data_IF_270730146675
#
_entry.id   IF_270730146675
#
_cell.length_a   1.000
_cell.length_b   1.000
_cell.length_c   1.000
_cell.angle_alpha   90.00
_cell.angle_beta   90.00
_cell.angle_gamma   90.00
#
_symmetry.space_group_name_H-M   'P 1'
#
loop_
_entity.id
_entity.type
_entity.pdbx_description
1 polymer ?
#
# COMPACT_ATOMS: atom_id res chain seq x y z
N UNK A 1 -12.74 19.66 4.53
CA UNK A 1 -12.95 19.55 3.12
C UNK A 1 -14.16 21.00 2.77
N UNK A 2 -14.45 21.70 3.32
CA UNK A 2 -15.07 22.38 2.55
C UNK A 2 -14.48 24.29 1.67
N UNK A 3 -13.35 24.13 1.78
CA UNK A 3 -12.47 24.76 0.95
C UNK A 3 -12.48 24.67 -0.66
N UNK A 4 -12.18 22.99 -0.59
CA UNK A 4 -11.44 22.88 -1.69
C UNK A 4 -13.10 22.32 -3.25
N UNK A 5 -14.18 22.50 -2.62
CA UNK A 5 -15.42 22.45 -3.80
C UNK A 5 -16.02 23.99 -3.56
N UNK A 6 -15.24 24.89 -2.30
CA UNK A 6 -15.50 26.55 -2.50
C UNK A 6 -14.53 27.27 -3.31
N UNK A 7 -13.07 26.83 -3.96
CA UNK A 7 -12.22 26.95 -4.58
C UNK A 7 -12.84 26.33 -6.01
N UNK A 8 -13.27 25.13 -6.14
CA UNK A 8 -13.90 24.88 -7.29
C UNK A 8 -15.03 25.68 -7.94
N UNK A 9 -15.42 26.23 -7.34
CA UNK A 9 -16.92 27.23 -7.20
C UNK A 9 -16.40 28.58 -8.13
N UNK A 10 -15.21 28.49 -7.80
CA UNK A 10 -14.58 30.26 -7.99
C UNK A 10 -13.41 29.84 -9.07
N UNK A 11 -13.35 28.92 -9.75
CA UNK A 11 -12.54 28.69 -11.11
C UNK A 11 -14.00 28.20 -11.45
N UNK A 12 -14.28 28.62 -13.15
CA UNK A 12 -14.98 28.27 -13.77
C UNK A 12 -14.57 26.91 -14.74
N UNK A 13 -14.59 25.36 -14.27
CA UNK A 13 -13.67 24.51 -14.57
C UNK A 13 -15.19 23.59 -15.09
N UNK A 14 -14.38 23.11 -15.91
CA UNK A 14 -15.22 22.41 -17.18
C UNK A 14 -15.38 20.77 -16.99
N UNK A 15 -14.53 20.48 -15.76
CA UNK A 15 -13.73 19.16 -15.52
C UNK A 15 -13.50 18.71 -14.09
N UNK A 16 -13.57 17.52 -13.32
CA UNK A 16 -13.07 17.72 -12.02
C UNK A 16 -12.39 16.37 -12.01
N UNK A 17 -11.02 16.05 -11.45
CA UNK A 17 -10.27 14.93 -11.18
C UNK A 17 -10.08 14.53 -9.47
N UNK A 18 -10.31 13.69 -9.49
CA UNK A 18 -9.45 13.01 -8.70
C UNK A 18 -8.98 11.42 -8.55
N UNK A 19 -7.62 11.87 -7.39
CA UNK A 19 -6.93 10.70 -7.48
C UNK A 19 -6.56 10.41 -6.09
N UNK A 20 -7.01 8.30 -6.18
CA UNK A 20 -6.36 7.77 -4.96
C UNK A 20 -5.13 7.17 -4.97
N UNK A 21 -5.12 6.77 -3.70
CA UNK A 21 -3.46 5.86 -3.53
C UNK A 21 -4.18 4.66 -2.48
N UNK A 22 -4.73 4.53 -1.81
CA UNK A 22 -5.27 3.60 -1.02
C UNK A 22 -6.29 3.43 -0.90
N UNK A 23 -6.78 2.14 -0.16
CA UNK A 23 -8.19 1.63 -0.50
C UNK A 23 -9.30 2.51 -0.06
N UNK A 24 -9.08 2.87 1.07
CA UNK A 24 -10.11 4.17 1.91
C UNK A 24 -10.19 5.22 0.80
N UNK A 25 -9.30 5.71 0.15
CA UNK A 25 -9.60 6.75 -1.12
C UNK A 25 -10.29 6.22 -1.74
N UNK A 26 -10.90 5.33 -1.95
CA UNK A 26 -12.58 5.06 -2.83
C UNK A 26 -13.84 5.45 -2.49
N UNK A 27 -13.58 5.62 -1.07
CA UNK A 27 -14.92 5.84 -0.24
C UNK A 27 -15.03 7.59 -0.42
N UNK A 28 -13.78 8.40 0.11
CA UNK A 28 -14.14 9.70 -0.38
C UNK A 28 -14.34 9.90 -1.99
N UNK A 29 -14.15 9.10 -2.85
CA UNK A 29 -14.62 9.72 -4.35
C UNK A 29 -15.77 9.14 -4.37
N UNK A 30 -16.49 8.28 -3.70
CA UNK A 30 -17.97 8.28 -3.79
C UNK A 30 -18.74 8.99 -2.92
N UNK A 31 -17.88 9.35 -2.08
CA UNK A 31 -18.87 10.54 -1.12
C UNK A 31 -19.29 11.72 -1.78
N UNK A 32 -17.77 11.96 -2.40
CA UNK A 32 -17.77 13.80 -3.37
C UNK A 32 -19.16 13.19 -4.05
N UNK A 33 -18.69 12.21 -5.41
CA UNK A 33 -19.99 11.79 -5.96
C UNK A 33 -21.00 12.30 -5.59
N UNK A 34 -21.50 11.52 -4.32
CA UNK A 34 -22.84 11.85 -4.16
C UNK A 34 -23.03 13.42 -3.84
N UNK A 35 -22.33 13.85 -3.16
CA UNK A 35 -22.45 15.47 -2.98
C UNK A 35 -22.84 16.06 -4.20
N UNK A 36 -21.96 15.80 -4.96
CA UNK A 36 -21.63 16.65 -6.60
C UNK A 36 -23.06 16.24 -7.02
N UNK A 37 -23.85 14.82 -7.04
CA UNK A 37 -25.18 14.95 -7.54
C UNK A 37 -26.21 15.37 -6.78
N UNK A 38 -25.87 15.19 -5.45
CA UNK A 38 -27.26 15.70 -4.60
C UNK A 38 -27.35 17.64 -4.41
N UNK A 39 -25.85 17.98 -4.90
CA UNK A 39 -25.86 19.39 -5.11
C UNK A 39 -25.98 20.22 -6.69
N UNK A 40 -26.11 18.93 -7.41
CA UNK A 40 -26.77 19.21 -9.00
C UNK A 40 -26.04 20.01 -10.05
N UNK A 41 -24.79 18.81 -9.77
CA UNK A 41 -23.40 19.09 -10.74
C UNK A 41 -23.87 18.54 -11.67
N UNK A 42 -23.58 18.58 -12.77
CA UNK A 42 -23.00 17.54 -13.96
C UNK A 42 -22.42 17.84 -14.86
N UNK A 43 -20.79 17.96 -14.64
CA UNK A 43 -19.55 18.42 -15.45
C UNK A 43 -18.95 16.90 -14.91
N UNK A 44 -18.33 16.52 -15.94
CA UNK A 44 -17.42 15.31 -16.15
C UNK A 44 -16.75 15.59 -15.05
N UNK A 45 -16.28 13.76 -14.17
CA UNK A 45 -15.71 13.77 -13.32
C UNK A 45 -14.37 12.42 -13.77
N UNK A 46 -12.98 12.49 -13.92
CA UNK A 46 -12.06 11.45 -14.24
C UNK A 46 -11.65 11.16 -12.82
N UNK A 47 -11.60 10.01 -12.71
CA UNK A 47 -10.83 9.41 -11.30
C UNK A 47 -9.91 8.58 -12.37
N UNK A 48 -8.29 8.53 -10.67
CA UNK A 48 -7.89 7.83 -11.41
C UNK A 48 -6.69 7.62 -10.05
N UNK A 49 -5.23 6.88 -10.47
CA UNK A 49 -4.59 6.32 -9.40
C UNK A 49 -4.86 5.03 -8.71
N UNK A 50 -3.74 4.55 -8.19
CA UNK A 50 -3.29 2.96 -7.89
C UNK A 50 -4.41 2.05 -6.88
N UNK A 51 -5.66 3.05 -6.80
CA UNK A 51 -6.31 1.86 -6.24
C UNK A 51 -7.95 1.72 -7.73
N UNK A 52 -7.34 2.68 -8.02
CA UNK A 52 -8.76 2.81 -9.02
C UNK A 52 -9.16 1.91 -10.07
N UNK A 53 -9.85 1.53 -10.80
CA UNK A 53 -10.20 1.13 -11.43
C UNK A 53 -11.69 0.82 -12.57
N UNK A 54 -11.85 0.80 -13.92
CA UNK A 54 -12.83 0.59 -14.98
C UNK A 54 -14.01 0.47 -13.96
N UNK A 55 -13.64 -1.04 -13.63
CA UNK A 55 -14.47 -1.81 -13.11
C UNK A 55 -15.14 -1.28 -11.84
N UNK A 56 -14.38 -1.46 -10.36
CA UNK A 56 -14.76 -0.76 -9.54
C UNK A 56 -15.56 0.88 -9.65
N UNK A 57 -15.29 1.87 -10.71
CA UNK A 57 -15.50 3.02 -11.34
C UNK A 57 -16.78 2.62 -11.79
N UNK A 58 -17.29 1.47 -12.70
CA UNK A 58 -18.70 1.43 -12.84
C UNK A 58 -19.73 0.78 -11.77
N UNK A 59 -18.72 -0.39 -11.33
CA UNK A 59 -19.90 -0.69 -10.12
C UNK A 59 -20.42 -0.11 -9.04
N UNK A 60 -19.21 1.13 -8.68
CA UNK A 60 -19.40 1.77 -7.36
C UNK A 60 -19.32 3.03 -6.97
N UNK A 61 -18.62 3.69 -8.18
CA UNK A 61 -18.69 5.25 -8.36
C UNK A 61 -19.96 5.77 -9.62
N UNK A 62 -19.89 5.63 -10.35
CA UNK A 62 -20.59 6.02 -11.45
C UNK A 62 -22.06 6.07 -11.23
N UNK A 63 -22.46 5.17 -10.18
CA UNK A 63 -23.92 5.59 -9.65
C UNK A 63 -24.41 6.45 -8.50
N UNK A 64 -23.55 6.90 -8.53
CA UNK A 64 -23.66 7.92 -7.27
C UNK A 64 -23.43 9.32 -7.70
N UNK A 65 -23.28 9.35 -9.27
CA UNK A 65 -23.28 10.18 -9.55
C UNK A 65 -24.14 10.76 -11.05
N UNK A 66 -25.58 10.22 -11.20
CA UNK A 66 -26.80 10.38 -11.87
C UNK A 66 -26.48 11.39 -13.05
N UNK A 67 -26.10 12.68 -12.54
CA UNK A 67 -26.60 13.94 -13.25
C UNK A 67 -25.08 14.50 -14.38
N UNK A 68 -23.79 13.62 -13.72
CA UNK A 68 -22.67 14.19 -15.03
C UNK A 68 -22.50 12.68 -15.25
N UNK A 69 -21.09 12.59 -15.48
CA UNK A 69 -20.05 11.66 -15.93
C UNK A 69 -19.09 10.99 -15.26
N UNK A 70 -18.89 10.39 -15.05
CA UNK A 70 -17.64 9.65 -14.13
C UNK A 70 -16.54 8.55 -14.98
N UNK A 71 -15.28 8.83 -15.31
CA UNK A 71 -14.41 8.45 -16.38
C UNK A 71 -13.30 7.99 -15.48
N UNK A 72 -13.23 7.00 -15.75
CA UNK A 72 -11.78 6.17 -15.29
C UNK A 72 -10.70 6.19 -16.13
N UNK A 73 -9.53 6.99 -15.88
CA UNK A 73 -8.41 7.25 -16.74
C UNK A 73 -7.28 6.28 -15.96
N UNK A 74 -6.59 5.43 -16.87
CA UNK A 74 -5.40 4.76 -15.99
C UNK A 74 -4.38 5.46 -15.93
N UNK A 75 -4.11 6.04 -16.77
CA UNK A 75 -2.76 7.08 -17.01
C UNK A 75 -2.93 8.08 -17.39
N UNK A 76 -1.74 8.66 -17.01
CA UNK A 76 -1.70 10.50 -17.14
C UNK A 76 -1.74 10.90 -19.11
N UNK A 77 -0.96 9.85 -19.56
CA UNK A 77 -0.64 10.30 -21.06
C UNK A 77 -2.49 10.23 -21.94
N UNK A 78 -3.44 9.51 -21.18
CA UNK A 78 -4.46 9.54 -21.60
C UNK A 78 -5.69 10.93 -21.15
N UNK A 79 -5.01 11.43 -20.32
CA UNK A 79 -6.00 12.34 -19.85
C UNK A 79 -6.09 13.78 -20.90
N UNK A 80 -5.22 13.63 -21.60
CA UNK A 80 -5.74 14.64 -22.64
C UNK A 80 -6.29 14.55 -23.80
N UNK A 81 -6.09 13.65 -24.12
CA UNK A 81 -7.02 12.61 -25.19
C UNK A 81 -9.04 12.63 -24.39
N UNK A 82 -8.60 12.00 -23.21
CA UNK A 82 -10.11 11.82 -22.56
C UNK A 82 -10.82 13.89 -22.27
N UNK A 83 -10.01 14.29 -21.76
CA UNK A 83 -10.22 15.81 -22.04
C UNK A 83 -10.55 16.43 -23.23
N UNK A 84 -10.25 16.33 -24.03
CA UNK A 84 -11.15 16.67 -25.40
C UNK A 84 -11.56 15.82 -26.17
N UNK A 85 -12.16 14.63 -25.67
CA UNK A 85 -13.46 14.29 -25.90
C UNK A 85 -14.52 14.22 -25.16
N UNK A 86 -14.33 14.65 -23.65
CA UNK A 86 -15.32 15.68 -22.98
C UNK A 86 -15.73 16.77 -23.09
N UNK A 87 -14.82 17.62 -23.57
CA UNK A 87 -14.71 18.88 -24.01
C UNK A 87 -15.70 19.33 -25.09
N UNK A 88 -15.25 18.74 -26.68
CA UNK A 88 -15.86 19.10 -28.04
C UNK A 88 -17.18 18.78 -27.84
N UNK A 89 -17.85 19.90 -28.66
CA UNK A 89 -19.39 19.65 -28.52
C UNK A 89 -20.37 18.75 -29.44
N UNK A 90 -19.11 18.39 -30.23
CA UNK A 90 -19.51 17.29 -31.41
C UNK A 90 -19.37 16.15 -30.97
N UNK A 91 -18.30 15.97 -30.43
CA UNK A 91 -17.79 14.39 -29.91
C UNK A 91 -18.01 13.98 -28.30
N UNK A 92 -18.83 14.78 -27.65
CA UNK A 92 -19.27 14.70 -26.13
C UNK A 92 -19.90 13.85 -26.03
N UNK A 93 -20.87 13.91 -26.45
CA UNK A 93 -22.75 12.80 -26.78
C UNK A 93 -22.27 11.54 -26.69
N UNK A 94 -21.48 11.43 -28.37
CA UNK A 94 -21.52 10.19 -28.71
C UNK A 94 -20.01 9.37 -27.74
N UNK A 95 -18.99 10.07 -27.22
CA UNK A 95 -18.04 9.36 -26.52
C UNK A 95 -18.65 9.09 -24.65
N UNK A 96 -19.84 10.01 -24.45
CA UNK A 96 -20.81 9.80 -22.92
C UNK A 96 -21.46 8.38 -23.44
N UNK A 97 -22.16 8.34 -24.30
CA UNK A 97 -23.30 7.50 -24.43
C UNK A 97 -22.79 6.02 -24.48
N UNK A 98 -21.28 6.02 -25.33
CA UNK A 98 -20.46 4.90 -25.44
C UNK A 98 -19.80 4.29 -24.31
N UNK A 99 -19.31 5.29 -23.29
CA UNK A 99 -19.03 5.26 -21.82
C UNK A 99 -19.72 4.64 -20.69
N UNK A 100 -21.36 4.89 -20.85
CA UNK A 100 -22.50 4.65 -20.18
C UNK A 100 -22.96 3.18 -20.66
N UNK A 101 -22.80 2.81 -22.21
CA UNK A 101 -22.81 1.43 -23.05
C UNK A 101 -21.85 0.48 -22.11
N UNK A 102 -20.28 0.83 -21.92
CA UNK A 102 -19.67 -0.23 -20.91
C UNK A 102 -19.80 0.04 -20.08
N UNK A 103 -19.96 0.90 -18.75
CA UNK A 103 -20.66 0.86 -17.66
C UNK A 103 -21.49 0.21 -17.70
N UNK A 104 -22.83 -0.11 -17.99
CA UNK A 104 -23.91 -0.92 -18.11
C UNK A 104 -23.50 -1.99 -18.33
N UNK A 105 -22.55 -2.23 -19.69
CA UNK A 105 -22.60 -3.85 -19.68
C UNK A 105 -21.13 -4.35 -18.24
N UNK A 106 -20.55 -4.01 -17.84
CA UNK A 106 -19.47 -4.19 -16.97
C UNK A 106 -20.56 -4.59 -15.51
N UNK A 107 -21.19 -3.54 -15.44
CA UNK A 107 -22.77 -3.99 -14.06
C UNK A 107 -23.65 -4.98 -14.34
N UNK A 108 -23.79 -5.53 -15.48
CA UNK A 108 -24.46 -6.83 -16.00
C UNK A 108 -23.64 -7.82 -15.64
N UNK A 109 -22.63 -7.86 -16.51
CA UNK A 109 -21.53 -9.19 -16.05
C UNK A 109 -21.13 -9.50 -14.81
N UNK A 110 -20.76 -8.44 -13.84
CA UNK A 110 -20.55 -8.03 -12.65
C UNK A 110 -21.79 -9.19 -11.69
N UNK A 111 -23.19 -8.36 -11.94
CA UNK A 111 -24.26 -9.12 -11.61
C UNK A 111 -24.47 -10.56 -11.81
N UNK A 112 -24.10 -10.47 -13.09
CA UNK A 112 -23.86 -12.50 -13.62
C UNK A 112 -23.27 -12.79 -13.43
N UNK A 113 -22.22 -12.51 -12.46
CA UNK A 113 -20.83 -13.44 -12.13
C UNK A 113 -21.34 -14.40 -10.95
N UNK A 114 -20.78 -15.63 -11.12
CA UNK A 114 -20.94 -16.54 -10.02
C UNK A 114 -21.09 -16.22 -8.72
N UNK A 115 -21.74 -15.93 -7.63
CA UNK A 115 -21.86 -16.15 -6.64
C UNK A 115 -20.69 -16.78 -5.83
N UNK A 116 -19.70 -15.94 -4.94
CA UNK A 116 -18.83 -16.44 -4.53
C UNK A 116 -19.40 -17.66 -3.79
N UNK A 117 -18.42 -18.77 -3.43
CA UNK A 117 -18.80 -19.59 -2.64
C UNK A 117 -17.87 -19.41 -1.63
N UNK A 118 -18.10 -19.03 -0.11
CA UNK A 118 -17.27 -19.34 1.07
C UNK A 118 -17.31 -20.67 1.97
N UNK A 119 -16.60 -20.90 2.24
CA UNK A 119 -16.47 -21.96 3.85
C UNK A 119 -16.47 -21.11 5.29
N UNK A 120 -17.19 -21.84 6.19
CA UNK A 120 -16.95 -20.97 7.30
C UNK A 120 -15.71 -21.15 7.66
N UNK A 121 -15.68 -20.09 8.68
CA UNK A 121 -14.31 -19.68 9.74
C UNK A 121 -13.64 -20.89 10.68
N UNK A 122 -14.66 -21.80 10.80
CA UNK A 122 -14.14 -22.92 11.38
C UNK A 122 -13.70 -23.99 10.50
N UNK A 123 -14.17 -23.82 9.23
CA UNK A 123 -14.52 -25.20 7.95
C UNK A 123 -12.58 -24.43 7.66
N UNK A 124 -12.42 -22.98 7.64
CA UNK A 124 -11.51 -22.70 7.23
C UNK A 124 -10.11 -22.68 8.16
N UNK A 125 -10.36 -22.58 9.51
CA UNK A 125 -9.27 -23.10 10.29
C UNK A 125 -8.91 -24.06 10.76
N UNK A 126 -9.84 -25.43 10.53
CA UNK A 126 -9.33 -26.81 10.43
C UNK A 126 -8.60 -27.05 8.94
N UNK A 127 -8.64 -25.99 8.12
CA UNK A 127 -7.56 -26.41 6.99
C UNK A 127 -6.61 -25.11 7.20
N UNK A 128 -6.10 -24.80 7.98
CA UNK A 128 -5.27 -23.32 8.31
C UNK A 128 -3.88 -24.00 7.75
N UNK A 129 -3.05 -23.21 7.14
CA UNK A 129 -1.33 -23.95 7.35
C UNK A 129 -0.86 -24.52 8.50
N UNK A 130 -0.64 -25.33 8.35
CA UNK A 130 0.59 -25.95 10.12
C UNK A 130 1.81 -25.38 9.75
N UNK A 131 2.40 -24.83 10.42
CA UNK A 131 3.56 -24.47 10.91
C UNK A 131 4.80 -25.27 11.28
N UNK A 132 5.92 -25.34 10.66
CA UNK A 132 6.99 -25.89 11.60
C UNK A 132 7.83 -25.53 12.19
N UNK A 133 7.49 -25.58 13.42
CA UNK A 133 8.68 -24.28 14.51
C UNK A 133 10.26 -24.72 14.34
N UNK A 134 10.66 -26.04 13.38
CA UNK A 134 12.01 -25.86 13.36
C UNK A 134 12.27 -24.64 11.85
N UNK A 135 11.58 -24.28 11.55
CA UNK A 135 11.42 -23.10 10.51
C UNK A 135 11.50 -21.78 11.29
N UNK A 136 11.01 -21.60 12.53
CA UNK A 136 11.68 -20.07 12.98
C UNK A 136 12.77 -19.60 13.71
N UNK A 137 13.28 -18.73 12.78
CA UNK A 137 14.38 -17.49 12.91
C UNK A 137 14.42 -17.09 14.36
N UNK A 138 14.35 -16.98 15.41
CA UNK A 138 13.87 -16.54 16.76
C UNK A 138 15.03 -16.21 17.33
N UNK A 139 16.82 -15.96 16.84
CA UNK A 139 17.84 -15.74 17.39
C UNK A 139 17.75 -14.26 18.09
N UNK A 140 17.51 -13.56 17.82
CA UNK A 140 17.57 -11.77 18.32
C UNK A 140 17.43 -12.58 20.10
N UNK A 141 18.08 -11.33 20.59
CA UNK A 141 18.10 -10.71 22.03
C UNK A 141 17.95 -9.32 22.33
N UNK A 142 17.17 -8.64 21.14
CA UNK A 142 17.37 -6.66 21.01
C UNK A 142 16.15 -7.01 20.71
N UNK A 143 14.61 -6.48 21.92
CA UNK A 143 13.30 -6.49 22.52
C UNK A 143 13.57 -4.89 22.08
N UNK A 144 14.58 -3.95 22.33
CA UNK A 144 14.28 -2.60 22.70
C UNK A 144 13.96 -2.06 21.19
N UNK A 145 13.25 -0.75 20.79
CA UNK A 145 12.97 0.18 20.32
C UNK A 145 14.72 0.27 19.81
N UNK A 146 14.62 0.44 18.22
CA UNK A 146 15.53 1.09 17.87
C UNK A 146 15.72 1.88 16.66
N UNK A 147 16.39 3.11 16.89
CA UNK A 147 16.31 4.16 15.97
C UNK A 147 17.22 3.89 14.93
N UNK A 148 16.89 4.35 13.73
CA UNK A 148 18.33 4.07 12.42
C UNK A 148 18.34 5.58 11.60
N UNK A 149 19.85 5.32 11.13
CA UNK A 149 20.06 6.70 10.36
C UNK A 149 20.57 5.83 9.11
N UNK A 150 20.17 6.12 8.50
CA UNK A 150 20.37 5.41 6.58
C UNK A 150 21.36 6.03 6.00
N UNK A 151 22.70 5.88 5.72
CA UNK A 151 23.62 6.82 4.22
C UNK A 151 23.03 6.69 2.82
N UNK A 152 22.35 8.03 2.15
CA UNK A 152 22.00 7.64 0.75
C UNK A 152 23.38 6.87 0.23
N UNK A 153 24.51 6.94 0.03
CA UNK A 153 25.42 6.09 -0.60
C UNK A 153 24.94 4.69 -0.37
N UNK A 154 24.90 4.43 1.02
CA UNK A 154 24.26 2.66 0.96
C UNK A 154 23.58 2.43 0.51
N UNK A 155 21.98 3.56 0.66
CA UNK A 155 21.07 2.90 0.23
C UNK A 155 20.84 2.92 -1.78
N UNK A 156 21.77 3.41 -2.42
CA UNK A 156 21.86 3.23 -3.64
C UNK A 156 22.38 1.47 -4.10
N UNK A 157 22.82 0.83 -3.14
CA UNK A 157 23.00 -0.52 -3.56
C UNK A 157 21.83 -1.27 -3.64
N UNK A 158 20.74 -0.82 -2.91
CA UNK A 158 19.11 -1.28 -2.16
C UNK A 158 18.39 -0.65 -3.27
N UNK A 159 18.65 -0.05 -3.88
CA UNK A 159 17.35 0.94 -4.83
C UNK A 159 16.92 -0.37 -6.51
N UNK A 160 16.00 -1.03 -6.03
CA UNK A 160 15.12 -1.08 -7.34
C UNK A 160 14.47 -0.10 -8.07
N UNK A 161 15.59 -0.04 -9.12
CA UNK A 161 15.36 1.41 -10.38
C UNK A 161 14.27 1.07 -11.05
N UNK A 162 13.41 -0.41 -11.14
CA UNK A 162 12.59 -0.31 -12.16
C UNK A 162 11.27 0.76 -11.86
N UNK A 163 10.76 0.60 -10.39
CA UNK A 163 9.52 1.50 -10.36
C UNK A 163 9.94 2.78 -10.58
N UNK A 164 11.72 3.29 -10.34
CA UNK A 164 11.40 4.71 -10.70
C UNK A 164 11.07 5.38 -12.45
N UNK A 165 11.89 3.92 -12.90
CA UNK A 165 11.52 4.52 -14.42
C UNK A 165 10.02 4.39 -14.69
N UNK A 166 9.23 3.75 -14.09
CA UNK A 166 7.77 3.84 -14.16
C UNK A 166 7.23 4.56 -13.85
N UNK A 167 7.19 5.24 -12.75
CA UNK A 167 7.09 6.99 -12.36
C UNK A 167 7.02 7.82 -13.16
N UNK A 168 8.22 7.56 -14.44
CA UNK A 168 8.43 8.67 -15.82
C UNK A 168 7.91 7.43 -16.70
N UNK A 169 7.16 6.67 -16.76
CA UNK A 169 6.20 6.34 -17.75
C UNK A 169 7.24 5.56 -19.20
N UNK A 170 8.26 4.78 -18.18
CA UNK A 170 9.45 3.77 -18.91
C UNK A 170 8.62 2.56 -18.30
N UNK A 171 8.15 1.97 -19.29
CA UNK A 171 7.82 0.44 -18.66
C UNK A 171 9.11 -0.70 -19.17
N UNK A 172 9.39 -1.16 -18.13
CA UNK A 172 10.32 -2.41 -18.37
C UNK A 172 11.27 -2.49 -17.20
N UNK A 173 11.91 -3.35 -16.95
CA UNK A 173 12.76 -3.82 -15.63
C UNK A 173 14.21 -3.52 -15.71
N UNK A 174 14.94 -2.79 -15.00
CA UNK A 174 16.23 -1.88 -15.17
C UNK A 174 17.18 -3.51 -14.99
N UNK A 175 18.18 -3.44 -15.05
CA UNK A 175 19.08 -2.52 -16.00
C UNK A 175 18.76 -2.97 -17.32
N UNK A 176 17.80 -3.66 -17.41
CA UNK A 176 17.54 -3.94 -19.43
C UNK A 176 16.93 -3.10 -19.75
N UNK A 177 16.56 -2.04 -18.92
CA UNK A 177 16.30 -0.59 -20.07
C UNK A 177 17.56 -0.01 -20.77
N UNK A 178 18.75 0.09 -20.10
CA UNK A 178 19.79 0.86 -20.64
C UNK A 178 20.19 -0.02 -22.52
N UNK A 179 19.51 -1.30 -22.96
CA UNK A 179 19.52 -1.68 -23.81
C UNK A 179 18.59 -1.67 -24.73
N UNK A 180 17.32 -0.96 -24.27
CA UNK A 180 16.05 -0.94 -24.76
C UNK A 180 16.49 -0.01 -25.76
N UNK A 181 16.10 -0.74 -27.45
CA UNK A 181 15.72 0.27 -28.80
C UNK A 181 14.92 0.94 -28.69
N UNK A 182 14.41 1.37 -27.68
CA UNK A 182 12.86 2.54 -27.99
C UNK A 182 13.28 3.39 -26.23
N UNK A 183 14.12 3.30 -25.39
CA UNK A 183 14.34 4.24 -24.64
C UNK A 183 15.84 4.13 -24.13
N UNK A 184 16.75 3.39 -24.41
CA UNK A 184 17.74 3.34 -23.97
C UNK A 184 18.80 4.63 -23.61
N UNK A 185 18.64 5.85 -24.57
CA UNK A 185 19.01 7.34 -24.79
C UNK A 185 18.59 7.75 -23.36
N UNK A 186 17.08 7.75 -22.89
CA UNK A 186 16.29 8.22 -22.53
C UNK A 186 16.64 7.99 -20.63
N UNK A 187 16.44 6.23 -20.46
CA UNK A 187 17.19 5.93 -19.47
C UNK A 187 17.85 6.33 -19.09
N UNK A 188 19.03 6.58 -20.28
CA UNK A 188 20.44 6.69 -19.56
C UNK A 188 20.78 8.11 -18.67
N UNK A 189 20.25 9.41 -19.73
CA UNK A 189 20.25 10.38 -19.13
C UNK A 189 19.27 10.19 -17.88
N UNK A 190 17.82 10.34 -17.66
CA UNK A 190 17.11 10.19 -16.32
C UNK A 190 18.12 9.34 -15.33
N UNK A 191 18.97 8.48 -15.36
CA UNK A 191 19.73 7.84 -14.42
C UNK A 191 20.83 8.64 -14.51
N UNK A 192 20.77 9.26 -15.22
CA UNK A 192 22.57 9.92 -14.57
C UNK A 192 22.14 11.56 -13.74
N UNK A 193 20.96 11.81 -13.91
CA UNK A 193 20.64 13.11 -13.38
C UNK A 193 20.22 12.80 -11.84
N UNK A 194 19.39 11.33 -12.08
CA UNK A 194 18.77 10.47 -10.53
C UNK A 194 20.04 10.04 -9.58
N UNK A 195 21.37 9.80 -10.44
CA UNK A 195 22.23 9.68 -9.63
C UNK A 195 22.62 11.22 -9.38
N UNK A 196 23.35 12.46 -9.79
CA UNK A 196 23.20 13.77 -9.11
C UNK A 196 22.75 14.10 -8.42
N UNK A 197 21.71 13.97 -8.26
CA UNK A 197 20.51 14.66 -7.41
C UNK A 197 20.76 13.35 -6.29
N UNK A 198 20.87 12.29 -6.24
CA UNK A 198 21.42 11.71 -4.86
C UNK A 198 22.72 12.32 -4.49
N UNK A 199 23.80 12.75 -5.23
CA UNK A 199 24.92 13.32 -5.15
C UNK A 199 24.38 14.51 -4.15
N UNK A 200 23.65 15.10 -4.75
CA UNK A 200 23.07 16.70 -3.91
C UNK A 200 22.18 16.28 -2.79
N UNK A 201 21.52 15.25 -2.82
CA UNK A 201 20.47 15.09 -1.52
C UNK A 201 21.61 14.58 -0.29
N UNK A 202 22.60 13.31 -0.69
CA UNK A 202 23.95 13.11 0.22
C UNK A 202 24.46 14.43 0.85
N UNK A 203 25.07 15.13 0.73
CA UNK A 203 25.60 16.59 1.31
C UNK A 203 24.82 17.68 1.84
N UNK A 204 22.94 17.35 1.78
CA UNK A 204 22.35 18.13 2.50
C UNK A 204 22.24 17.63 3.69
N UNK A 205 23.11 18.22 4.65
CA UNK A 205 22.72 17.96 6.29
C UNK A 205 21.71 17.80 6.86
N UNK A 206 20.67 18.28 6.24
CA UNK A 206 19.13 18.36 7.05
C UNK A 206 18.12 17.12 6.66
N UNK A 207 18.73 16.52 5.34
CA UNK A 207 17.89 15.11 4.73
C UNK A 207 18.66 14.18 5.40
N UNK A 208 17.62 13.68 6.23
CA UNK A 208 17.84 12.06 6.92
C UNK A 208 16.65 11.17 6.89
N UNK A 209 17.81 10.53 6.58
CA UNK A 209 16.19 9.25 5.99
C UNK A 209 16.56 8.04 7.25
N UNK A 210 15.20 8.21 7.94
CA UNK A 210 15.34 7.62 9.27
C UNK A 210 14.35 6.51 9.39
N UNK A 211 14.59 5.71 10.23
CA UNK A 211 13.65 4.74 10.62
C UNK A 211 13.58 3.59 12.05
N UNK A 212 12.58 3.37 12.13
CA UNK A 212 12.46 2.74 13.49
C UNK A 212 12.30 1.20 13.77
N UNK A 213 12.52 0.41 14.54
CA UNK A 213 12.05 -1.34 14.15
C UNK A 213 12.24 -1.85 15.71
N UNK A 214 11.54 -2.80 16.12
CA UNK A 214 11.59 -3.33 17.18
C UNK A 214 10.77 -4.92 17.28
N UNK A 215 11.44 -5.57 17.65
CA UNK A 215 11.12 -7.30 18.34
C UNK A 215 10.19 -7.45 19.71
N UNK A 216 9.45 -7.96 19.50
CA UNK A 216 8.78 -8.83 20.65
C UNK A 216 8.71 -10.50 20.34
N UNK A 217 8.30 -10.96 21.51
CA UNK A 217 7.91 -11.79 21.67
C UNK A 217 6.77 -12.08 21.38
N UNK A 218 5.98 -13.25 20.21
CA UNK A 218 5.11 -13.83 20.20
C UNK A 218 4.27 -15.01 20.48
N UNK A 219 2.79 -14.65 20.07
CA UNK A 219 2.20 -16.33 19.57
C UNK A 219 1.08 -15.93 18.90
N UNK A 220 0.68 -16.90 18.23
CA UNK A 220 -0.58 -16.86 17.28
C UNK A 220 -1.97 -17.47 18.32
N UNK A 221 -3.08 -17.10 18.24
CA UNK A 221 -4.49 -17.34 18.56
C UNK A 221 -5.40 -17.44 17.30
N UNK A 222 -5.92 -18.12 16.40
CA UNK A 222 -6.53 -18.46 15.58
C UNK A 222 -5.67 -17.18 14.14
N UNK A 223 -6.67 -16.32 14.00
CA UNK A 223 -6.28 -14.96 13.22
C UNK A 223 -5.69 -14.08 13.88
N UNK A 224 -5.27 -14.22 15.45
CA UNK A 224 -4.65 -13.20 15.84
C UNK A 224 -3.17 -13.36 16.33
N UNK A 225 -1.97 -12.76 16.40
CA UNK A 225 -0.69 -12.62 17.48
C UNK A 225 -0.81 -11.47 18.09
N UNK A 226 -0.70 -12.29 19.43
CA UNK A 226 -0.57 -11.33 20.51
C UNK A 226 1.18 -11.30 21.11
N UNK A 227 1.93 -10.25 21.25
CA UNK A 227 3.00 -9.62 21.56
C UNK A 227 3.09 -9.82 22.80
N UNK A 228 3.85 -10.32 23.20
CA UNK A 228 4.44 -10.00 25.14
C UNK A 228 5.60 -9.39 25.50
N UNK A 229 5.51 -8.76 26.36
CA UNK A 229 7.06 -7.93 26.91
C UNK A 229 7.95 -9.39 27.04
N UNK A 230 9.28 -9.15 26.66
CA UNK A 230 9.89 -10.11 27.26
C UNK A 230 10.51 -10.12 28.43
N UNK A 231 10.59 -8.97 29.39
CA UNK A 231 10.86 -9.17 31.37
C UNK A 231 9.33 -9.79 31.68
N UNK A 232 8.40 -9.43 31.17
CA UNK A 232 7.64 -8.97 32.11
C UNK A 232 6.20 -10.80 32.02
N UNK A 233 6.47 -11.04 30.66
CA UNK A 233 4.88 -12.00 29.79
C UNK A 233 4.06 -11.41 29.67
N UNK A 234 3.69 -9.89 30.08
CA UNK A 234 2.05 -9.59 29.72
C UNK A 234 2.09 -9.30 28.64
N UNK A 235 1.10 -9.35 28.16
CA UNK A 235 0.11 -9.05 26.53
C UNK A 235 0.59 -7.51 26.61
N UNK A 236 1.66 -6.53 25.13
CA UNK A 236 1.67 -5.61 25.11
C UNK A 236 0.77 -5.38 24.38
N UNK A 237 0.35 -5.75 22.96
CA UNK A 237 -0.18 -5.44 21.83
C UNK A 237 -1.22 -7.12 21.05
N UNK A 238 -1.70 -6.90 20.31
CA UNK A 238 -2.34 -7.62 19.78
C UNK A 238 -2.36 -7.09 17.81
N UNK A 239 -2.22 -7.80 17.17
CA UNK A 239 -2.03 -8.04 15.78
C UNK A 239 -3.88 -8.64 15.11
N UNK A 240 -4.53 -8.84 14.24
CA UNK A 240 -5.51 -8.97 13.76
C UNK A 240 -5.39 -9.10 12.22
N UNK A 241 -5.29 -10.43 12.06
CA UNK A 241 -5.30 -10.65 10.27
C UNK A 241 -6.95 -11.49 9.77
N UNK A 242 -6.56 -11.23 8.60
CA UNK A 242 -7.78 -11.68 8.13
C UNK A 242 -7.10 -13.27 7.46
N UNK A 243 -8.34 -14.20 7.35
CA UNK A 243 -8.28 -15.31 6.60
C UNK A 243 -8.78 -16.02 5.51
N UNK A 244 -8.06 -16.12 4.26
CA UNK A 244 -8.93 -16.84 3.32
C UNK A 244 -10.32 -17.46 3.19
N UNK A 245 -11.09 -17.21 3.17
CA UNK A 245 -12.67 -17.91 2.67
C UNK A 245 -13.42 -18.28 1.47
N UNK A 246 -13.01 -17.92 0.36
CA UNK A 246 -13.44 -18.13 -1.08
C UNK A 246 -12.64 -19.86 -0.84
N UNK A 247 -14.05 -20.84 -0.92
CA UNK A 247 -13.97 -22.11 -1.77
C UNK A 247 -13.18 -22.21 -2.53
N UNK A 248 -11.81 -23.12 -2.34
CA UNK A 248 -11.11 -23.56 -3.44
C UNK A 248 -11.78 -24.82 -3.88
N UNK A 249 -11.14 -25.44 -5.05
CA UNK A 249 -11.45 -26.23 -6.17
C UNK A 249 -10.39 -27.89 -6.37
N UNK A 250 -10.27 -28.11 -4.84
CA UNK A 250 -8.68 -29.09 -4.87
C UNK A 250 -9.15 -29.53 -3.58
N UNK A 251 -8.52 -30.81 -3.93
CA UNK A 251 -8.47 -31.69 -2.50
C UNK A 251 -7.38 -31.50 -1.11
N UNK A 252 -6.58 -30.64 -1.43
CA UNK A 252 -5.71 -29.81 -0.55
C UNK A 252 -5.62 -28.58 -0.62
N UNK A 253 -6.56 -28.10 0.33
CA UNK A 253 -6.97 -26.72 0.52
C UNK A 253 -6.12 -26.01 1.84
N UNK A 254 -5.39 -25.73 1.43
CA UNK A 254 -4.99 -24.17 2.99
C UNK A 254 -5.46 -22.90 2.86
N UNK A 255 -6.25 -22.73 3.82
CA UNK A 255 -6.89 -21.23 3.82
C UNK A 255 -6.53 -20.47 4.56
N UNK A 256 -4.98 -19.54 4.34
CA UNK A 256 -4.07 -19.03 5.07
C UNK A 256 -4.59 -17.51 5.68
N UNK A 257 -4.23 -17.18 6.70
CA UNK A 257 -4.34 -16.18 7.96
C UNK A 257 -2.62 -16.16 7.83
N UNK A 258 -1.95 -14.33 8.02
CA UNK A 258 -0.86 -14.18 8.54
C UNK A 258 0.04 -14.61 9.55
N UNK A 259 -1.32 -15.10 10.29
CA UNK A 259 -1.25 -15.59 11.15
C UNK A 259 -1.01 -17.12 12.13
N UNK A 260 -1.01 -17.63 10.76
CA UNK A 260 -0.41 -19.46 10.77
C UNK A 260 1.09 -19.23 10.51
N UNK A 261 1.90 -18.12 10.45
CA UNK A 261 3.60 -18.37 10.09
C UNK A 261 4.11 -17.88 11.87
N UNK A 262 3.01 -17.81 12.90
CA UNK A 262 3.70 -17.81 13.88
C UNK A 262 3.56 -18.70 14.52
N UNK A 263 3.86 -19.36 15.87
CA UNK A 263 4.07 -20.58 16.76
C UNK A 263 2.60 -20.34 17.55
N UNK A 264 1.54 -20.83 17.88
CA UNK A 264 0.51 -20.94 18.98
C UNK A 264 0.82 -20.95 20.10
N UNK A 265 2.52 -21.97 19.96
CA UNK A 265 3.08 -22.03 21.61
C UNK A 265 3.94 -21.17 21.95
N UNK A 266 3.13 -19.98 23.06
CA UNK A 266 3.70 -19.07 23.81
C UNK A 266 5.67 -19.54 24.03
N UNK A 267 5.79 -21.29 24.50
CA UNK A 267 6.69 -21.30 24.73
C UNK A 267 8.37 -21.42 23.52
N UNK A 268 7.81 -21.70 22.45
CA UNK A 268 8.15 -21.59 21.26
C UNK A 268 9.02 -20.43 20.74
N UNK A 269 9.21 -19.34 21.74
CA UNK A 269 9.73 -18.26 22.12
C UNK A 269 9.92 -17.49 20.22
N UNK A 270 8.87 -17.69 19.78
CA UNK A 270 8.02 -17.17 18.76
C UNK A 270 8.77 -15.37 18.27
N UNK A 271 8.63 -14.70 17.55
CA UNK A 271 9.40 -13.11 17.29
C UNK A 271 8.35 -12.73 16.17
N UNK A 272 7.95 -11.81 16.16
CA UNK A 272 7.15 -10.54 15.14
C UNK A 272 8.15 -9.73 15.09
N UNK A 273 8.86 -8.76 14.52
CA UNK A 273 9.17 -7.36 14.30
C UNK A 273 8.48 -6.15 14.04
N UNK A 274 8.23 -5.17 13.99
CA UNK A 274 7.31 -4.05 13.18
C UNK A 274 8.58 -2.95 12.47
N UNK A 275 8.32 -2.72 11.79
CA UNK A 275 9.34 -1.54 11.33
C UNK A 275 8.02 0.14 10.61
N UNK A 276 8.75 1.41 11.01
CA UNK A 276 8.61 2.39 10.13
C UNK A 276 10.05 2.83 9.25
N UNK A 277 9.76 3.33 7.99
CA UNK A 277 10.93 4.12 7.65
C UNK A 277 10.61 4.86 6.89
N UNK A 278 11.39 6.69 6.42
CA UNK A 278 10.90 7.36 6.23
C UNK A 278 11.67 8.21 5.47
N UNK A 279 11.93 8.80 3.96
CA UNK A 279 12.78 9.73 3.49
C UNK A 279 12.49 11.01 4.41
N UNK A 280 11.46 11.05 4.87
CA UNK A 280 11.99 12.71 5.49
C UNK A 280 10.90 13.80 5.15
N UNK A 281 10.47 14.38 6.33
CA UNK A 281 9.43 15.86 5.37
C UNK A 281 10.34 16.48 5.16
N UNK A 282 11.41 16.47 5.47
CA UNK A 282 12.85 17.73 4.86
C UNK A 282 13.07 17.35 3.23
N UNK A 283 13.01 16.21 2.64
CA UNK A 283 13.10 15.98 1.16
C UNK A 283 11.71 16.36 0.06
N UNK A 284 10.13 16.22 1.08
CA UNK A 284 9.51 16.99 0.28
C UNK A 284 9.57 18.41 0.25
N UNK A 285 10.07 19.21 1.61
CA UNK A 285 10.01 20.66 1.29
C UNK A 285 11.12 21.07 0.86
N UNK A 286 12.68 19.88 0.41
CA UNK A 286 13.54 20.59 -0.59
C UNK A 286 12.65 20.73 -1.95
N UNK A 287 11.57 19.48 -2.40
CA UNK A 287 11.72 19.23 -3.72
C UNK A 287 10.32 20.57 -3.92
N UNK A 288 9.73 20.71 -2.60
CA UNK A 288 8.90 21.76 -2.80
C UNK A 288 9.71 23.24 -3.48
N UNK A 289 10.88 23.39 -3.18
CA UNK A 289 11.81 24.88 -3.78
C UNK A 289 11.78 24.81 -5.33
N UNK A 290 12.06 23.71 -5.70
CA UNK A 290 12.14 23.26 -7.24
C UNK A 290 11.27 23.97 -7.71
N UNK A 291 9.70 23.02 -7.13
CA UNK A 291 8.25 23.42 -7.41
C UNK A 291 7.99 24.95 -7.51
N UNK A 292 8.58 25.72 -6.70
CA UNK A 292 7.99 27.27 -6.35
C UNK A 292 8.48 27.78 -7.64
N UNK A 293 10.11 27.26 -7.70
CA UNK A 293 10.82 27.95 -8.97
C UNK A 293 10.75 27.55 -10.00
N UNK A 294 9.44 26.83 -10.36
CA UNK A 294 9.02 26.54 -12.04
C UNK A 294 9.93 25.56 -12.37
N UNK A 295 10.76 24.58 -11.47
CA UNK A 295 11.33 23.39 -11.84
C UNK A 295 10.85 22.50 -11.37
N UNK A 296 9.43 22.27 -12.34
CA UNK A 296 8.80 20.67 -11.88
C UNK A 296 9.52 19.28 -12.20
N UNK A 297 10.57 19.47 -13.37
CA UNK A 297 11.52 18.10 -13.48
C UNK A 297 12.00 18.01 -11.91
N UNK A 298 12.75 19.08 -11.98
CA UNK A 298 13.53 18.46 -10.87
C UNK A 298 12.82 18.27 -9.26
N UNK A 299 11.78 18.86 -8.64
CA UNK A 299 10.71 18.45 -8.00
C UNK A 299 9.99 16.76 -8.00
N UNK A 300 9.56 16.74 -9.52
CA UNK A 300 8.98 15.22 -9.67
C UNK A 300 10.52 14.31 -9.22
N UNK A 301 11.28 14.63 -9.58
CA UNK A 301 12.74 14.27 -9.36
C UNK A 301 13.24 13.27 -8.29
N UNK A 302 13.32 14.34 -7.34
CA UNK A 302 13.45 14.44 -6.42
C UNK A 302 12.59 13.27 -5.25
N UNK A 303 10.76 13.29 -5.62
CA UNK A 303 10.15 13.12 -5.20
C UNK A 303 10.09 11.30 -5.42
N UNK A 304 10.21 11.16 -6.67
CA UNK A 304 10.37 9.99 -7.22
C UNK A 304 11.63 9.17 -6.41
N UNK A 305 13.02 9.71 -5.89
CA UNK A 305 13.99 9.33 -5.78
C UNK A 305 13.83 9.03 -4.18
N UNK A 306 12.79 9.79 -3.12
CA UNK A 306 12.44 9.81 -1.90
C UNK A 306 11.29 8.49 -1.89
N UNK A 307 11.05 8.08 -2.81
CA UNK A 307 10.43 6.94 -3.02
C UNK A 307 11.13 5.95 -3.13
N UNK A 308 11.76 5.76 -3.62
CA UNK A 308 12.98 4.69 -3.55
C UNK A 308 13.92 4.84 -2.41
N UNK A 309 14.18 5.82 -1.91
CA UNK A 309 15.12 5.84 -0.65
C UNK A 309 14.15 4.78 0.72
N UNK A 310 12.71 5.45 0.78
CA UNK A 310 11.83 5.01 1.52
C UNK A 310 11.99 3.19 1.38
N UNK A 311 12.05 2.84 0.12
CA UNK A 311 11.62 1.55 -0.32
C UNK A 311 13.49 0.70 -0.66
N UNK A 312 14.42 1.15 -0.35
CA UNK A 312 15.60 0.90 -0.34
C UNK A 312 15.89 0.39 1.38
N UNK A 313 15.40 1.79 2.41
CA UNK A 313 15.66 1.53 3.64
C UNK A 313 14.51 0.40 4.24
N UNK A 314 13.77 0.27 3.67
CA UNK A 314 12.95 -1.03 3.99
C UNK A 314 13.30 -2.07 3.75
N UNK A 315 14.53 -2.51 2.56
CA UNK A 315 14.82 -2.97 2.15
C UNK A 315 16.07 -3.44 3.04
N UNK A 316 16.93 -2.76 2.91
CA UNK A 316 18.28 -2.67 4.17
C UNK A 316 18.03 -3.45 5.46
N UNK A 317 16.74 -2.52 6.14
CA UNK A 317 16.40 -2.79 7.97
C UNK A 317 15.82 -4.19 7.70
N UNK A 318 14.90 -4.83 6.59
CA UNK A 318 14.74 -5.83 7.01
C UNK A 318 15.71 -6.81 6.54
N UNK A 319 16.89 -6.59 5.77
CA UNK A 319 18.25 -7.88 5.83
C UNK A 319 18.76 -7.63 7.14
N UNK A 320 18.75 -6.25 7.82
CA UNK A 320 19.85 -6.24 9.33
C UNK A 320 18.72 -6.98 10.25
N UNK A 321 17.20 -7.09 10.12
CA UNK A 321 16.37 -7.64 10.57
C UNK A 321 16.37 -9.13 10.55
N UNK A 322 16.32 -9.82 9.36
CA UNK A 322 16.46 -11.16 9.62
C UNK A 322 17.92 -11.11 10.05
N UNK A 323 19.24 -11.25 9.40
CA UNK A 323 20.11 -11.13 10.18
C UNK A 323 20.74 -11.48 11.80
N UNK A 324 19.51 -10.34 12.15
CA UNK A 324 19.78 -10.34 13.99
C UNK A 324 19.03 -11.28 14.25
N UNK A 325 17.75 -12.16 13.44
CA UNK A 325 17.09 -13.10 14.02
C UNK A 325 17.45 -14.61 13.69
N UNK A 326 18.68 -14.61 13.02
CA UNK A 326 19.45 -15.88 12.63
C UNK A 326 19.46 -16.70 11.23
N UNK A 327 19.48 -15.48 10.41
CA UNK A 327 19.10 -15.69 8.91
C UNK A 327 20.95 -15.95 8.75
N UNK A 328 21.72 -16.32 7.74
CA UNK A 328 22.84 -16.49 7.13
C UNK A 328 23.00 -16.26 5.86
N UNK A 329 22.78 -15.14 5.50
CA UNK A 329 22.60 -14.89 3.91
C UNK A 329 23.13 -13.69 3.39
N UNK A 330 23.75 -13.82 2.30
CA UNK A 330 24.24 -12.90 1.42
C UNK A 330 24.19 -12.84 0.06
N UNK A 331 22.73 -12.31 -0.25
CA UNK A 331 22.34 -12.12 -1.40
C UNK A 331 22.41 -10.80 -1.97
N UNK A 332 22.74 -11.22 -3.16
CA UNK A 332 22.97 -9.62 -4.04
C UNK A 332 21.61 -8.88 -3.96
N UNK A 333 21.56 -7.77 -4.62
CA UNK A 333 20.15 -6.87 -4.78
C UNK A 333 19.34 -7.35 -5.73
N UNK A 334 19.73 -7.85 -6.90
CA UNK A 334 18.97 -8.87 -7.75
C UNK A 334 18.16 -10.11 -7.03
N UNK A 335 18.55 -10.20 -5.93
CA UNK A 335 18.08 -11.53 -5.25
C UNK A 335 17.13 -10.99 -4.05
N UNK A 336 17.44 -9.60 -3.73
CA UNK A 336 16.28 -9.39 -2.49
C UNK A 336 15.35 -8.58 -3.44
N UNK A 337 15.60 -7.87 -4.29
CA UNK A 337 14.45 -7.53 -5.50
C UNK A 337 13.20 -8.70 -5.83
N UNK A 338 13.98 -10.24 -5.82
CA UNK A 338 13.39 -11.31 -6.27
C UNK A 338 12.92 -11.88 -4.84
N UNK A 339 12.87 -11.04 -3.86
CA UNK A 339 12.65 -11.38 -2.55
C UNK A 339 13.19 -13.44 -2.07
N UNK A 340 14.05 -13.57 -2.35
CA UNK A 340 15.33 -14.81 -2.40
C UNK A 340 15.33 -15.26 -1.07
N UNK A 341 15.23 -14.14 0.03
CA UNK A 341 15.45 -14.72 1.60
C UNK A 341 14.31 -15.42 1.94
N UNK A 342 14.49 -15.88 3.38
CA UNK A 342 13.36 -16.61 3.80
C UNK A 342 12.79 -15.20 4.77
N UNK A 343 11.44 -15.25 5.04
CA UNK A 343 10.77 -14.38 5.90
C UNK A 343 9.89 -13.25 5.22
N UNK A 344 9.02 -12.43 5.59
CA UNK A 344 8.71 -11.19 4.73
C UNK A 344 8.73 -9.90 5.61
N UNK A 345 7.63 -9.20 5.03
CA UNK A 345 7.54 -7.70 5.53
C UNK A 345 6.33 -7.59 5.20
N UNK A 346 4.87 -7.73 5.48
CA UNK A 346 3.67 -7.47 4.89
C UNK A 346 3.37 -6.08 5.80
N UNK A 347 3.05 -4.90 4.84
CA UNK A 347 2.14 -3.68 4.93
C UNK A 347 0.97 -3.19 4.55
N UNK A 348 0.39 -3.03 6.02
CA UNK A 348 -1.00 -3.01 5.79
C UNK A 348 -1.46 -2.11 5.40
N UNK A 349 -2.44 -2.88 4.16
CA UNK A 349 -3.30 -2.36 2.70
C UNK A 349 -3.16 -3.13 1.69
N UNK A 350 -1.54 -4.04 1.63
CA UNK A 350 -1.38 -4.97 0.91
C UNK A 350 -2.43 -6.02 1.08
N UNK A 351 -2.62 -7.08 -0.25
CA UNK A 351 -3.54 -7.89 -0.43
C UNK A 351 -4.04 -9.37 1.00
N UNK A 352 -2.28 -9.46 1.65
CA UNK A 352 -2.42 -9.86 2.37
C UNK A 352 -2.79 -10.10 3.93
N UNK A 353 -2.55 -8.56 4.03
CA UNK A 353 -3.35 -7.84 5.28
C UNK A 353 -3.89 -6.29 5.19
N UNK A 354 -5.45 -6.29 4.17
CA UNK A 354 -5.77 -5.42 3.72
C UNK A 354 -6.22 -4.19 4.67
N UNK A 355 -6.54 -4.34 6.18
CA UNK A 355 -7.01 -3.82 6.94
C UNK A 355 -5.84 -2.33 6.75
N UNK A 356 -6.37 -1.25 6.81
CA UNK A 356 -4.99 -0.15 6.88
C UNK A 356 -5.24 0.00 8.73
N UNK A 357 -5.79 0.29 9.16
CA UNK A 357 -6.19 0.45 10.61
C UNK A 357 -5.55 -0.24 11.37
N UNK A 358 -4.54 -1.68 11.08
CA UNK A 358 -3.32 -1.77 12.05
C UNK A 358 -2.35 -1.22 12.13
N UNK A 359 -2.08 -0.19 11.38
CA UNK A 359 -0.87 0.83 11.57
C UNK A 359 -1.07 1.92 12.89
N UNK A 360 -2.21 1.76 13.29
CA UNK A 360 -2.20 2.77 14.64
C UNK A 360 -2.01 1.65 15.51
N UNK A 361 -1.27 0.53 15.46
CA UNK A 361 -0.66 -0.80 16.40
C UNK A 361 0.89 -0.23 16.57
N UNK A 362 1.10 -0.21 15.42
CA UNK A 362 2.72 0.20 14.97
C UNK A 362 3.28 1.53 15.77
N UNK A 363 2.43 2.83 15.13
CA UNK A 363 2.33 3.89 15.00
C UNK A 363 2.76 3.95 17.24
N UNK A 364 1.52 3.66 17.64
CA UNK A 364 2.17 3.84 19.33
C UNK A 364 3.26 2.36 19.85
N UNK A 365 3.37 1.37 19.10
CA UNK A 365 4.45 0.40 19.63
C UNK A 365 6.04 1.55 19.26
N UNK A 366 5.69 1.81 18.53
CA UNK A 366 7.37 2.33 18.07
C UNK A 366 7.37 3.79 18.23
N UNK A 367 6.38 4.14 19.00
CA UNK A 367 6.37 5.63 19.13
C UNK A 367 6.61 7.16 18.04
N UNK A 368 5.95 6.27 16.52
CA UNK A 368 6.21 7.19 15.49
C UNK A 368 6.42 8.15 15.36
N UNK A 369 5.26 9.00 15.80
CA UNK A 369 5.07 10.28 15.72
C UNK A 369 5.76 11.10 16.67
N UNK A 370 6.73 11.19 17.80
CA UNK A 370 7.40 11.73 18.35
C UNK A 370 9.18 11.71 18.08
N UNK A 371 9.18 10.29 17.21
CA UNK A 371 10.31 9.93 17.25
C UNK A 371 11.13 10.28 15.86
N UNK A 372 10.07 10.24 14.63
CA UNK A 372 10.30 10.11 13.17
C UNK A 372 9.55 11.49 12.63
N UNK A 373 8.29 12.16 13.55
CA UNK A 373 7.79 12.97 12.33
C UNK A 373 6.97 12.66 11.43
N UNK A 374 6.57 11.26 11.95
CA UNK A 374 5.39 10.45 10.84
C UNK A 374 3.99 10.34 11.03
N UNK A 375 3.18 10.83 10.83
CA UNK A 375 1.92 10.72 11.25
C UNK A 375 0.95 10.01 10.09
N UNK A 376 -0.39 9.17 10.68
CA UNK A 376 -1.38 8.72 9.82
C UNK A 376 -2.25 9.99 9.75
N UNK A 377 -2.86 9.93 8.62
CA UNK A 377 -3.93 10.74 7.97
C UNK A 377 -5.40 9.78 9.12
N UNK A 378 -6.17 10.36 8.87
CA UNK A 378 -7.78 9.93 9.35
C UNK A 378 -8.39 9.11 8.66
N UNK A 379 -8.06 8.35 7.26
CA UNK A 379 -7.58 7.76 6.60
C UNK A 379 -6.65 6.15 6.10
N UNK A 380 -5.64 6.60 7.45
CA UNK A 380 -4.59 5.73 7.60
C UNK A 380 -3.34 5.69 6.52
N UNK A 381 -3.22 6.73 5.46
CA UNK A 381 -2.48 7.15 4.75
C UNK A 381 -1.10 7.63 5.25
N UNK A 382 -0.27 7.43 5.25
CA UNK A 382 1.03 7.88 5.96
C UNK A 382 1.86 8.87 5.35
N UNK A 383 2.05 10.02 6.63
CA UNK A 383 2.87 11.54 5.73
C UNK A 383 4.39 11.66 6.81
N UNK A 384 5.23 12.28 5.99
CA UNK A 384 4.96 11.98 4.14
C UNK A 384 4.94 10.93 3.72
N UNK A 385 4.41 11.13 2.25
CA UNK A 385 4.34 10.09 1.41
C UNK A 385 5.49 8.66 1.23
N UNK A 386 6.87 9.04 1.40
CA UNK A 386 7.98 8.51 0.83
C UNK A 386 8.09 8.06 2.28
N UNK A 387 7.04 7.15 2.98
CA UNK A 387 7.39 6.02 4.20
C UNK A 387 6.68 5.31 4.19
N UNK A 388 7.23 3.79 4.47
CA UNK A 388 6.92 2.41 4.61
C UNK A 388 6.98 1.84 5.92
N UNK A 389 5.45 1.20 6.25
CA UNK A 389 5.61 0.11 7.31
C UNK A 389 5.27 -0.95 7.49
N UNK A 390 5.60 -1.47 8.57
CA UNK A 390 4.78 -3.08 8.11
C UNK A 390 5.31 -3.65 9.56
N UNK A 391 5.47 -5.28 9.40
CA UNK A 391 5.79 -5.99 10.01
C UNK A 391 6.29 -7.18 9.82
N UNK A 392 7.56 -7.49 10.72
CA UNK A 392 8.35 -9.08 9.91
C UNK A 392 8.14 -10.22 10.87
N UNK A 393 7.89 -11.29 9.57
CA UNK A 393 7.62 -12.91 10.22
C UNK A 393 8.97 -13.53 9.80
N UNK A 394 9.44 -13.60 10.65
CA UNK A 394 10.67 -14.59 10.76
C UNK A 394 10.49 -16.11 10.41
N UNK A 395 9.35 -16.51 10.11
CA UNK A 395 9.24 -17.89 9.55
C UNK A 395 9.87 -18.19 8.28
N UNK A 396 10.60 -19.49 7.93
CA UNK A 396 11.18 -19.42 6.84
C UNK A 396 10.14 -20.28 5.22
N UNK A 397 8.93 -20.36 5.90
CA UNK A 397 7.66 -20.57 5.40
C UNK A 397 6.82 -19.59 5.02
N UNK A 398 6.97 -18.55 5.34
CA UNK A 398 5.94 -17.27 5.48
C UNK A 398 6.17 -17.20 3.97
N UNK A 399 5.09 -16.78 3.22
CA UNK A 399 4.77 -16.11 2.08
C UNK A 399 3.30 -15.09 1.65
N UNK A 400 3.55 -14.36 0.87
CA UNK A 400 2.62 -13.15 0.46
C UNK A 400 1.48 -14.06 0.31
N UNK A 401 0.19 -13.66 0.16
CA UNK A 401 -0.92 -14.42 -0.45
C UNK A 401 -1.56 -12.51 -0.54
N UNK A 402 -3.02 -13.13 -1.42
CA UNK A 402 -4.33 -12.07 -1.33
C UNK A 402 -5.75 -13.27 -0.08
N UNK A 403 -5.51 -12.35 0.64
CA UNK A 403 -6.81 -12.32 1.78
C UNK A 403 -8.09 -12.98 0.76
N UNK A 404 -8.35 -12.01 -0.55
CA UNK A 404 -9.58 -12.52 -1.39
C UNK A 404 -10.59 -11.45 -0.58
N UNK A 405 -12.04 -12.06 -1.10
CA UNK A 405 -13.25 -12.06 -0.27
C UNK A 405 -13.60 -12.83 0.99
N UNK A 406 -14.11 -12.20 2.40
CA UNK A 406 -14.44 -12.63 3.33
C UNK A 406 -15.92 -12.66 3.16
N UNK A 407 -16.64 -13.46 4.04
CA UNK A 407 -18.07 -13.33 4.38
C UNK A 407 -18.60 -12.63 5.53
N UNK A 408 -19.70 -12.96 5.80
CA UNK A 408 -20.32 -11.74 7.23
C UNK A 408 -19.78 -12.27 8.76
N UNK A 409 -19.73 -13.65 8.44
CA UNK A 409 -18.92 -14.22 9.58
C UNK A 409 -17.79 -14.11 10.26
N UNK A 410 -17.07 -13.83 9.32
CA UNK A 410 -15.85 -13.38 9.86
C UNK A 410 -15.55 -11.88 10.00
N UNK A 411 -16.13 -11.11 9.09
CA UNK A 411 -16.50 -9.82 9.54
C UNK A 411 -16.62 -9.11 10.65
N UNK A 412 -17.73 -9.78 11.56
CA UNK A 412 -18.26 -9.99 12.14
C UNK A 412 -17.47 -10.05 13.79
N UNK A 413 -16.81 -10.83 13.67
CA UNK A 413 -15.60 -11.43 14.75
C UNK A 413 -14.54 -10.80 14.45
N UNK A 414 -13.93 -10.31 13.48
CA UNK A 414 -12.86 -9.30 13.36
C UNK A 414 -13.23 -7.46 13.69
N UNK A 415 -14.96 -7.82 13.29
CA UNK A 415 -14.81 -5.80 13.84
C UNK A 415 -15.45 -6.24 15.26
N UNK A 416 -15.22 -7.47 15.80
CA UNK A 416 -15.71 -7.44 17.60
C UNK A 416 -14.30 -7.46 18.37
N UNK A 417 -13.58 -7.72 17.70
CA UNK A 417 -11.85 -8.16 18.00
C UNK A 417 -11.59 -6.43 17.66
N UNK A 418 -11.82 -5.68 16.72
CA UNK A 418 -11.12 -4.57 16.16
C UNK A 418 -11.73 -2.93 17.50
N UNK A 419 -10.58 -2.34 17.52
CA UNK A 419 -10.98 -1.08 18.39
C UNK A 419 -11.90 -0.03 17.27
N UNK A 420 -12.23 -0.48 16.55
CA UNK A 420 -12.77 0.50 15.56
C UNK A 420 -14.16 0.41 14.91
N UNK A 421 -14.58 1.37 15.04
CA UNK A 421 -16.48 1.83 14.53
C UNK A 421 -16.66 1.05 13.37
N UNK A 422 -17.50 -0.01 13.05
CA UNK A 422 -17.97 -0.95 12.13
C UNK A 422 -18.23 -0.81 10.50
N UNK A 423 -18.54 0.79 10.79
CA UNK A 423 -18.78 1.30 9.17
C UNK A 423 -17.78 1.44 8.66
N UNK A 424 -16.40 2.30 9.57
CA UNK A 424 -15.24 2.80 9.52
C UNK A 424 -14.44 1.72 8.66
N UNK A 425 -14.59 0.71 9.51
CA UNK A 425 -14.13 -1.03 9.18
C UNK A 425 -14.30 -1.68 8.13
N UNK A 426 -15.99 -1.20 7.55
CA UNK A 426 -16.65 -1.68 6.62
C UNK A 426 -15.88 -1.18 5.06
N UNK A 427 -15.57 0.32 5.16
CA UNK A 427 -15.61 1.40 4.47
C UNK A 427 -14.04 0.97 4.12
N UNK A 428 -12.91 0.56 5.31
CA UNK A 428 -11.51 0.13 4.64
C UNK A 428 -11.73 -1.43 4.33
N UNK A 429 -12.40 -2.05 4.33
CA UNK A 429 -12.35 -3.28 3.90
C UNK A 429 -13.57 -3.87 3.10
N UNK A 430 -13.99 -2.87 2.12
CA UNK A 430 -14.88 -2.93 1.06
C UNK A 430 -14.23 -3.74 0.33
N UNK A 431 -13.07 -3.73 -0.19
CA UNK A 431 -12.93 -4.24 -1.50
C UNK A 431 -12.22 -5.92 -1.39
N UNK A 432 -12.73 -6.25 -0.11
CA UNK A 432 -12.80 -7.83 0.95
C UNK A 432 -13.96 -8.32 1.34
N UNK A 433 -15.00 -7.35 1.30
CA UNK A 433 -16.31 -7.74 1.56
C UNK A 433 -17.35 -8.67 0.29
N UNK A 434 -17.63 -9.38 0.51
CA UNK A 434 -19.20 -9.55 -0.61
C UNK A 434 -20.30 -8.68 -0.42
N UNK A 435 -20.06 -7.99 -1.02
CA UNK A 435 -21.50 -6.63 -0.93
C UNK A 435 -23.08 -7.52 -1.55
#
# INVERSE_FOLDING_TARGET
MTLLLKILMILSQMLLVMSGLITPSLDEMISNLDRLNSDGYNLPVLIGGATTSKAHTAIKMAPNYEKGVVVHVPDASLVVGVCRELLNEETSHKYIDTLKDDQASTIKRYKNSKKINFVDIDEARSKKFKLNEKNILNKTKNFNLNEWIFDINSLREYIDWSPFFWAWEIKGNFPKLLKSPKYSKQVKELFDDANKMLDILSKEKNINIKGLSQNWKCYSQNESVILVDYNKGEKVEEFNFLRQQVKKSKLKEIYYSLSDFISPNLNSEDVIGAFVVTAGQEIEDFASKFEKSGDDYSSILIKALADRLAEASAELLHEKMRKDNGSNEDYSNDELIKEKYAGIRPAHGYPACPDHSEKDKIWRLLDVENKLNVSLTENYAIYPPSSISGLYFYNLDAKYFSVGKINDDQFKHYAENSNIDIKKLKSILQNNLDS
#
